data_IF_683765788377
#
_entry.id   IF_683765788377
#
_cell.length_a   1.000
_cell.length_b   1.000
_cell.length_c   1.000
_cell.angle_alpha   90.00
_cell.angle_beta   90.00
_cell.angle_gamma   90.00
#
_symmetry.space_group_name_H-M   'P 1'
#
loop_
_entity.id
_entity.type
_entity.pdbx_description
1 polymer ?
#
# COMPACT_ATOMS: atom_id res chain seq x y z
N UNK A 1 -11.71 30.18 -22.24
CA UNK A 1 -12.16 29.76 -21.05
C UNK A 1 -11.94 30.57 -20.12
N UNK A 2 -12.54 31.34 -19.50
CA UNK A 2 -12.00 32.08 -18.05
C UNK A 2 -11.16 31.35 -16.67
N UNK A 3 -10.22 31.99 -16.78
CA UNK A 3 -9.13 31.66 -15.40
C UNK A 3 -9.82 31.48 -14.13
N UNK A 4 -10.97 30.96 -14.15
CA UNK A 4 -11.00 31.18 -12.57
C UNK A 4 -9.58 30.24 -11.61
N UNK A 5 -9.01 31.56 -11.06
CA UNK A 5 -8.74 31.38 -10.20
C UNK A 5 -8.95 29.96 -9.25
N UNK A 6 -8.15 28.77 -8.58
CA UNK A 6 -8.27 28.08 -7.95
C UNK A 6 -8.48 28.20 -6.47
N UNK A 7 -9.66 28.25 -6.13
CA UNK A 7 -10.28 28.73 -4.48
C UNK A 7 -9.15 28.84 -3.90
N UNK A 8 -8.83 29.51 -2.63
CA UNK A 8 -7.53 29.59 -1.69
C UNK A 8 -7.99 28.43 -0.65
N UNK A 9 -7.09 27.83 -0.64
CA UNK A 9 -7.00 26.71 0.83
C UNK A 9 -6.75 27.35 2.29
N UNK A 10 -6.41 28.58 2.00
CA UNK A 10 -5.36 29.06 3.39
C UNK A 10 -6.48 28.79 4.40
N UNK A 11 -7.89 29.46 4.46
CA UNK A 11 -8.40 28.21 6.14
C UNK A 11 -8.77 27.31 5.81
N UNK A 12 -9.73 26.70 4.63
CA UNK A 12 -9.63 25.54 5.34
C UNK A 12 -8.98 24.10 5.05
N UNK A 13 -7.75 24.19 4.39
CA UNK A 13 -6.29 23.37 5.25
C UNK A 13 -6.25 23.26 6.32
N UNK A 14 -5.66 24.48 6.68
CA UNK A 14 -5.16 24.77 8.12
C UNK A 14 -6.48 23.71 9.13
N UNK A 15 -7.54 24.62 9.03
CA UNK A 15 -8.45 24.37 9.75
C UNK A 15 -9.16 22.65 9.56
N UNK A 16 -9.12 22.01 8.61
CA UNK A 16 -9.66 20.97 8.75
C UNK A 16 -8.28 19.92 9.33
N UNK A 17 -7.25 20.12 8.89
CA UNK A 17 -5.70 19.31 9.56
C UNK A 17 -5.94 19.19 11.17
N UNK A 18 -6.08 20.75 11.23
CA UNK A 18 -5.89 20.80 13.29
C UNK A 18 -6.92 20.30 13.84
N UNK A 19 -8.35 20.65 12.95
CA UNK A 19 -9.71 19.80 13.71
C UNK A 19 -9.33 18.17 13.98
N UNK A 20 -8.59 17.86 12.71
CA UNK A 20 -8.25 16.28 12.77
C UNK A 20 -7.30 16.46 13.81
N UNK A 21 -6.04 16.75 14.03
CA UNK A 21 -5.26 16.35 14.86
C UNK A 21 -5.86 16.77 16.31
N UNK A 22 -6.33 17.70 16.67
CA UNK A 22 -6.75 18.07 18.11
C UNK A 22 -7.67 16.87 18.39
N UNK A 23 -8.64 15.99 17.46
CA UNK A 23 -9.47 15.14 17.78
C UNK A 23 -8.57 13.59 17.96
N UNK A 24 -7.74 13.51 17.20
CA UNK A 24 -7.26 12.45 17.55
C UNK A 24 -6.49 12.33 18.81
N UNK A 25 -5.96 13.54 19.23
CA UNK A 25 -4.77 14.08 20.43
C UNK A 25 -6.30 13.57 21.72
N UNK A 26 -7.74 14.05 21.74
CA UNK A 26 -8.47 13.92 22.49
C UNK A 26 -9.10 12.28 22.16
N UNK A 27 -8.78 11.82 21.33
CA UNK A 27 -8.96 10.28 21.72
C UNK A 27 -7.47 9.48 22.29
N UNK A 28 -6.73 9.97 21.97
CA UNK A 28 -5.42 9.63 22.64
C UNK A 28 -5.45 9.49 24.07
N UNK A 29 -5.87 10.67 24.34
CA UNK A 29 -6.36 11.30 25.92
C UNK A 29 -6.91 10.21 26.70
N UNK A 30 -8.12 10.29 26.27
CA UNK A 30 -9.61 9.64 26.11
C UNK A 30 -9.16 7.94 26.60
N UNK A 31 -8.37 7.42 25.68
CA UNK A 31 -8.46 5.67 25.11
C UNK A 31 -7.48 4.90 25.32
N UNK A 32 -6.16 5.51 25.04
CA UNK A 32 -4.83 4.67 24.67
C UNK A 32 -3.69 5.56 25.65
N UNK A 33 -3.53 4.20 25.90
CA UNK A 33 -2.40 3.85 27.17
C UNK A 33 -0.91 2.82 26.82
N UNK A 34 -0.03 2.99 27.83
CA UNK A 34 1.40 2.47 26.68
C UNK A 34 1.60 0.90 27.68
N UNK A 35 1.88 0.06 26.91
CA UNK A 35 2.06 -1.24 26.94
C UNK A 35 3.18 -1.35 27.95
N UNK A 36 3.53 -1.36 29.07
CA UNK A 36 4.59 -2.06 29.39
C UNK A 36 5.88 -3.29 28.69
N UNK A 37 7.27 -2.97 28.29
CA UNK A 37 7.99 -3.60 26.93
C UNK A 37 8.87 -3.99 28.09
N UNK A 38 9.52 -5.29 27.84
CA UNK A 38 10.83 -5.92 28.46
C UNK A 38 11.24 -5.37 27.73
N UNK A 39 12.66 -5.19 28.16
CA UNK A 39 14.16 -5.01 27.02
C UNK A 39 14.53 -5.58 26.58
N UNK A 40 14.28 -7.29 26.48
CA UNK A 40 14.61 -8.19 25.42
C UNK A 40 13.52 -8.00 24.01
N UNK A 41 12.12 -7.53 24.36
CA UNK A 41 11.39 -7.88 23.30
C UNK A 41 12.17 -6.13 22.54
N UNK A 42 12.15 -4.91 23.20
CA UNK A 42 12.28 -4.04 22.50
C UNK A 42 13.53 -4.16 21.47
N UNK A 43 14.72 -4.72 21.81
CA UNK A 43 15.64 -4.79 21.42
C UNK A 43 15.78 -5.42 20.01
N UNK A 44 14.89 -5.92 20.15
CA UNK A 44 14.55 -7.10 18.58
C UNK A 44 13.31 -6.42 18.07
N UNK A 45 12.24 -5.73 18.10
CA UNK A 45 11.23 -4.86 17.74
C UNK A 45 11.67 -3.57 16.98
N UNK A 46 12.71 -3.07 17.77
CA UNK A 46 12.93 -1.43 17.33
C UNK A 46 13.54 -1.40 16.34
N UNK A 47 14.17 -2.28 15.99
CA UNK A 47 14.94 -2.13 14.19
C UNK A 47 14.11 -2.69 13.46
N UNK A 48 13.40 -3.30 13.42
CA UNK A 48 12.55 -3.57 12.25
C UNK A 48 11.13 -2.16 12.24
N UNK A 49 11.03 -2.08 13.24
CA UNK A 49 10.45 -0.27 12.99
C UNK A 49 10.99 0.75 12.39
N UNK A 50 12.10 0.72 12.72
CA UNK A 50 12.55 1.54 11.91
C UNK A 50 13.00 1.30 10.70
N UNK A 51 12.99 -0.64 9.85
CA UNK A 51 13.45 -0.21 8.90
C UNK A 51 11.73 -0.07 7.96
N UNK A 52 10.78 -0.60 8.74
CA UNK A 52 9.13 -0.06 8.11
C UNK A 52 9.17 1.39 8.16
N UNK A 53 9.52 2.00 9.33
CA UNK A 53 9.10 3.56 9.15
C UNK A 53 9.80 3.89 8.32
N UNK A 54 11.45 4.08 7.38
CA UNK A 54 12.21 4.22 6.88
C UNK A 54 11.39 4.20 5.20
N UNK A 55 10.82 2.58 5.62
CA UNK A 55 9.95 2.33 3.67
C UNK A 55 8.67 3.24 3.88
N UNK A 56 8.26 3.72 4.70
CA UNK A 56 7.21 4.73 4.57
C UNK A 56 7.41 5.85 4.38
N UNK A 57 8.26 6.62 4.88
CA UNK A 57 8.63 8.09 5.04
C UNK A 57 9.61 8.47 4.15
N UNK A 58 10.82 7.31 3.75
CA UNK A 58 12.07 8.08 2.56
C UNK A 58 11.40 7.14 1.56
N UNK A 59 11.09 5.44 1.52
CA UNK A 59 10.90 4.78 0.47
C UNK A 59 9.52 5.38 -0.45
N UNK A 60 8.78 5.45 0.32
CA UNK A 60 7.34 5.94 -0.34
C UNK A 60 7.68 7.20 -0.68
N UNK A 61 8.01 8.37 0.40
CA UNK A 61 8.00 9.85 0.05
C UNK A 61 9.00 10.22 -1.08
N UNK A 62 10.26 9.72 -1.51
CA UNK A 62 10.98 9.91 -2.70
C UNK A 62 10.23 9.34 -3.77
N UNK A 63 9.65 7.80 -3.78
CA UNK A 63 9.43 7.52 -4.67
C UNK A 63 8.63 8.05 -5.44
N UNK A 64 7.47 8.96 -4.97
CA UNK A 64 6.72 10.12 -5.48
C UNK A 64 7.20 11.13 -5.93
N UNK A 65 8.71 11.48 -5.86
CA UNK A 65 9.24 12.96 -6.44
C UNK A 65 9.53 12.87 -7.96
N UNK A 66 9.24 11.54 -8.72
CA UNK A 66 9.16 11.42 -10.16
C UNK A 66 9.03 12.87 -10.96
N UNK A 67 7.66 13.16 -10.01
CA UNK A 67 6.94 14.34 -10.93
C UNK A 67 7.34 15.44 -11.20
N UNK A 68 8.30 16.29 -12.54
CA UNK A 68 9.12 16.81 -12.63
C UNK A 68 8.49 18.61 -11.91
N UNK A 69 7.02 18.62 -11.50
CA UNK A 69 6.37 19.82 -10.88
C UNK A 69 6.23 19.57 -9.86
N UNK A 70 5.50 18.17 -9.52
CA UNK A 70 5.28 17.83 -8.21
C UNK A 70 6.13 17.30 -7.03
N UNK A 71 7.41 17.35 -7.55
CA UNK A 71 8.06 16.45 -6.34
C UNK A 71 8.47 17.01 -4.98
N UNK A 72 8.39 18.13 -4.43
CA UNK A 72 7.64 18.91 -3.40
C UNK A 72 7.34 18.27 -2.52
N UNK A 73 5.71 18.56 -3.37
CA UNK A 73 4.78 18.37 -2.88
C UNK A 73 4.21 16.71 -2.63
N UNK A 74 4.88 15.85 -3.42
CA UNK A 74 4.81 14.46 -3.47
C UNK A 74 5.42 14.33 -2.20
N UNK A 75 6.66 14.34 -1.72
CA UNK A 75 7.49 14.41 -0.45
C UNK A 75 6.59 14.93 1.27
N UNK A 76 6.71 16.22 0.60
CA UNK A 76 6.18 17.21 1.75
C UNK A 76 4.46 16.07 1.99
N UNK A 77 3.44 16.25 1.32
CA UNK A 77 2.56 15.22 1.42
C UNK A 77 2.27 14.01 1.89
N UNK A 78 3.31 12.72 1.43
CA UNK A 78 3.94 11.68 2.19
C UNK A 78 4.12 12.01 3.49
N UNK A 79 5.00 12.95 3.78
CA UNK A 79 5.36 12.63 5.06
C UNK A 79 4.18 13.29 5.79
N UNK A 80 3.26 14.48 5.94
CA UNK A 80 1.87 14.61 6.14
C UNK A 80 0.78 13.68 6.49
N UNK A 81 0.58 13.06 5.55
CA UNK A 81 -0.40 11.58 5.44
C UNK A 81 0.30 10.78 5.73
N UNK A 82 1.14 10.46 5.83
CA UNK A 82 1.76 9.45 6.83
C UNK A 82 1.67 9.78 8.18
N UNK A 83 2.31 10.73 8.79
CA UNK A 83 1.91 11.47 10.10
C UNK A 83 0.29 11.21 10.96
N UNK A 84 -0.22 11.43 10.14
CA UNK A 84 -1.65 11.26 10.30
C UNK A 84 -2.60 9.76 10.39
N UNK A 85 -1.80 9.39 9.19
CA UNK A 85 -2.47 7.63 8.96
C UNK A 85 -2.00 6.97 9.88
N UNK A 86 -0.64 7.39 10.38
CA UNK A 86 -0.54 6.04 11.79
C UNK A 86 -1.07 5.93 13.18
N UNK A 87 -1.18 7.47 12.88
CA UNK A 87 -2.16 7.70 14.37
C UNK A 87 -3.45 7.62 14.55
N UNK A 88 -4.24 7.78 13.00
CA UNK A 88 -5.69 7.19 13.01
C UNK A 88 -5.66 5.61 12.93
N UNK A 89 -4.61 5.07 12.37
CA UNK A 89 -4.56 3.49 12.24
C UNK A 89 -4.39 2.80 13.52
N UNK A 90 -3.44 3.83 14.20
CA UNK A 90 -3.27 2.93 15.66
C UNK A 90 -4.32 3.20 16.88
N UNK A 91 -5.51 4.52 16.72
CA UNK A 91 -6.61 4.20 17.40
C UNK A 91 -7.64 3.29 16.21
N UNK A 92 -7.60 3.18 15.45
CA UNK A 92 -9.22 2.16 15.14
C UNK A 92 -8.51 0.95 15.65
N UNK A 93 -7.38 0.33 15.12
CA UNK A 93 -6.61 -0.84 15.34
C UNK A 93 -7.17 -1.08 16.59
N UNK A 94 -6.73 -0.57 17.35
CA UNK A 94 -7.41 -0.22 19.17
C UNK A 94 -8.29 -0.54 19.80
N UNK A 95 -9.58 0.19 19.19
CA UNK A 95 -10.56 0.46 19.09
C UNK A 95 -11.54 -0.67 18.38
N UNK A 96 -11.28 -1.32 17.08
CA UNK A 96 -11.72 -2.36 16.64
C UNK A 96 -11.40 -3.65 17.03
N UNK A 97 -9.88 -4.23 17.03
CA UNK A 97 -9.37 -5.34 16.59
C UNK A 97 -8.96 -5.58 18.33
N UNK A 98 -8.74 -4.81 19.08
CA UNK A 98 -8.24 -5.05 20.15
C UNK A 98 -9.22 -5.69 21.46
N UNK A 99 -9.20 -6.52 22.53
CA UNK A 99 -10.30 -6.78 23.35
C UNK A 99 -10.57 -5.06 23.90
N UNK A 100 -11.45 -4.62 24.51
CA UNK A 100 -11.36 -3.39 24.84
C UNK A 100 -11.43 -3.47 26.36
N UNK A 101 -11.81 -4.46 26.75
CA UNK A 101 -11.56 -5.03 28.04
C UNK A 101 -10.34 -4.33 28.73
N UNK A 102 -9.57 -4.35 28.63
CA UNK A 102 -7.86 -3.53 29.09
C UNK A 102 -7.50 -2.21 28.43
N UNK A 103 -8.11 -1.39 27.57
CA UNK A 103 -8.24 -0.14 27.07
C UNK A 103 -7.28 -0.49 25.25
N UNK A 104 -7.17 0.67 24.80
CA UNK A 104 -6.20 0.66 23.72
C UNK A 104 -4.56 0.69 24.51
N UNK A 105 -3.89 -0.57 23.46
CA UNK A 105 -2.77 -0.47 24.51
C UNK A 105 -1.69 -0.83 23.59
N UNK A 106 -0.71 0.71 23.44
CA UNK A 106 0.01 0.89 22.38
C UNK A 106 1.50 0.46 22.40
N UNK A 107 1.84 -0.87 21.76
CA UNK A 107 3.35 -1.22 21.93
C UNK A 107 3.84 -0.72 20.30
N UNK A 108 5.50 -1.05 20.30
CA UNK A 108 6.35 -1.33 19.30
C UNK A 108 5.57 -2.19 17.75
N UNK A 109 4.73 -3.18 18.10
CA UNK A 109 4.18 -4.11 17.28
C UNK A 109 2.58 -3.23 16.92
N UNK A 110 2.21 -2.81 17.59
CA UNK A 110 0.93 -1.85 17.15
C UNK A 110 1.45 -1.04 16.51
N UNK A 111 2.55 -0.34 16.34
CA UNK A 111 2.73 0.82 15.59
C UNK A 111 3.26 -0.02 14.45
N UNK A 112 4.21 -0.67 14.32
CA UNK A 112 4.45 -1.43 12.99
C UNK A 112 3.04 -1.43 12.33
N UNK A 113 1.71 -2.12 13.10
CA UNK A 113 1.00 -2.83 11.94
C UNK A 113 -0.05 -1.34 11.54
N UNK A 114 0.34 -0.32 12.51
CA UNK A 114 -0.22 1.11 12.55
C UNK A 114 0.35 1.62 10.75
N UNK A 115 1.99 1.50 10.77
CA UNK A 115 2.55 1.76 9.52
C UNK A 115 2.29 1.00 8.37
N UNK A 116 1.87 -0.37 8.42
CA UNK A 116 1.72 -0.93 7.51
C UNK A 116 0.05 -0.66 6.70
N UNK A 117 -0.55 -0.46 7.84
CA UNK A 117 -2.33 0.22 7.41
C UNK A 117 -1.93 1.48 6.52
N UNK A 118 -1.15 2.36 6.60
CA UNK A 118 -0.87 3.45 6.30
C UNK A 118 -0.19 3.55 4.93
N UNK A 119 0.31 2.80 4.66
CA UNK A 119 1.20 2.12 3.35
C UNK A 119 0.01 1.55 2.39
N UNK A 120 -1.20 1.46 2.46
CA UNK A 120 -2.46 1.43 2.01
C UNK A 120 -2.99 2.24 1.31
N UNK A 121 -2.54 3.32 2.31
CA UNK A 121 -3.12 4.55 2.06
C UNK A 121 -2.37 5.47 0.85
N UNK A 122 -0.90 5.39 1.48
CA UNK A 122 0.10 6.11 0.44
C UNK A 122 0.35 4.91 -0.69
N UNK A 123 -0.35 3.92 -1.20
CA UNK A 123 -0.48 3.39 -2.26
C UNK A 123 -1.75 3.66 -3.19
N UNK A 124 -2.58 4.01 -2.23
CA UNK A 124 -3.74 4.48 -3.06
C UNK A 124 -3.72 6.35 -2.93
N UNK A 125 -2.52 6.72 -2.98
CA UNK A 125 -2.19 8.17 -2.90
C UNK A 125 -1.23 7.90 -4.34
N UNK A 126 -0.58 7.38 -4.60
CA UNK A 126 -0.40 6.87 -6.05
C UNK A 126 -1.25 6.62 -7.10
N UNK A 127 -2.41 6.47 -6.91
CA UNK A 127 -3.33 6.33 -7.77
C UNK A 127 -3.58 7.88 -8.47
N UNK A 128 -3.82 9.10 -7.41
CA UNK A 128 -4.59 10.18 -7.62
C UNK A 128 -3.67 11.08 -7.01
N UNK A 129 -2.18 11.34 -7.45
CA UNK A 129 -1.03 12.03 -7.11
C UNK A 129 -1.34 13.35 -8.12
N UNK A 130 -1.20 14.45 -7.63
CA UNK A 130 -1.13 15.67 -8.73
C UNK A 130 -2.31 15.73 -9.23
N UNK A 131 -3.34 14.94 -8.80
CA UNK A 131 -5.15 15.43 -9.51
C UNK A 131 -5.43 15.65 -8.14
N UNK A 132 -5.34 15.45 -6.58
CA UNK A 132 -6.55 15.63 -5.72
C UNK A 132 -5.51 17.07 -5.25
N UNK A 133 -6.85 17.69 -4.37
CA UNK A 133 -5.34 19.06 -3.43
C UNK A 133 -5.68 17.74 -1.99
N UNK A 134 -4.56 19.37 -1.33
CA UNK A 134 -4.68 18.64 0.34
C UNK A 134 -5.62 18.13 1.26
N UNK A 135 -6.72 18.52 1.11
CA UNK A 135 -8.18 18.26 1.75
C UNK A 135 -8.35 17.28 1.39
N UNK A 136 -8.59 17.01 -0.09
CA UNK A 136 -9.40 15.80 -0.61
C UNK A 136 -8.26 14.74 -0.12
N UNK A 137 -6.92 14.44 -0.30
CA UNK A 137 -5.96 13.69 0.30
C UNK A 137 -6.04 12.94 1.50
N UNK A 138 -6.52 14.22 2.82
CA UNK A 138 -6.54 13.93 3.77
C UNK A 138 -8.30 13.47 4.27
N UNK A 139 -9.21 13.67 3.41
CA UNK A 139 -10.15 12.93 3.65
C UNK A 139 -10.43 11.26 3.03
N UNK A 140 -9.64 11.50 1.34
CA UNK A 140 -9.47 10.10 1.14
C UNK A 140 -8.43 9.13 2.26
N UNK A 141 -7.52 9.31 2.55
CA UNK A 141 -6.88 8.84 3.38
C UNK A 141 -7.80 8.43 5.12
N UNK A 142 -8.32 9.46 5.37
CA UNK A 142 -8.95 8.78 7.02
C UNK A 142 -10.01 7.94 6.53
N UNK A 143 -10.96 8.21 5.69
CA UNK A 143 -12.04 7.30 4.92
C UNK A 143 -11.37 5.91 4.53
N UNK A 144 -9.98 5.98 3.58
CA UNK A 144 -9.84 4.61 3.29
C UNK A 144 -9.24 3.50 4.44
N UNK A 145 -8.53 4.20 5.70
CA UNK A 145 -7.74 3.40 6.49
C UNK A 145 -8.67 2.96 7.72
N UNK A 146 -9.82 3.75 7.71
CA UNK A 146 -11.42 3.54 8.45
C UNK A 146 -11.89 1.91 7.83
N UNK A 147 -11.98 1.89 6.64
CA UNK A 147 -12.22 1.09 5.96
C UNK A 147 -11.50 -0.14 5.79
N UNK A 148 -10.43 0.37 5.78
CA UNK A 148 -9.45 -1.42 5.71
C UNK A 148 -9.43 -1.76 6.95
N UNK A 149 -9.39 -1.02 8.17
CA UNK A 149 -9.33 -1.51 9.53
C UNK A 149 -10.92 -1.94 9.86
N UNK A 150 -11.63 -1.59 9.12
CA UNK A 150 -13.20 -1.98 9.32
C UNK A 150 -13.16 -3.53 8.56
N UNK A 151 -12.09 -3.64 7.04
CA UNK A 151 -12.49 -4.42 6.69
C UNK A 151 -11.57 -5.86 7.30
N UNK A 152 -10.65 -5.16 8.15
CA UNK A 152 -9.77 -6.40 8.87
C UNK A 152 -10.35 -7.05 9.99
N UNK A 153 -11.40 -5.88 10.98
CA UNK A 153 -12.52 -6.20 11.85
C UNK A 153 -13.48 -7.77 11.23
N UNK A 154 -13.80 -7.32 10.55
CA UNK A 154 -14.54 -8.05 9.53
C UNK A 154 -14.05 -9.27 9.02
N UNK A 155 -13.19 -9.22 8.64
CA UNK A 155 -12.16 -10.76 8.11
C UNK A 155 -11.69 -11.71 9.86
N UNK A 156 -11.06 -10.73 10.94
CA UNK A 156 -11.22 -11.21 12.03
C UNK A 156 -12.40 -12.08 12.43
N UNK A 157 -13.53 -11.05 12.67
CA UNK A 157 -14.59 -11.32 13.21
C UNK A 157 -15.80 -12.41 12.90
N UNK A 158 -15.47 -12.66 11.26
CA UNK A 158 -16.45 -13.88 10.74
C UNK A 158 -15.82 -14.70 9.90
N UNK A 159 -14.43 -14.73 9.73
CA UNK A 159 -13.34 -15.33 8.91
C UNK A 159 -12.39 -16.18 9.70
N UNK A 160 -12.26 -15.75 11.27
CA UNK A 160 -10.99 -15.89 12.06
C UNK A 160 -9.66 -15.59 11.74
N UNK A 161 -9.18 -14.79 10.49
CA UNK A 161 -8.32 -14.23 10.06
C UNK A 161 -7.76 -13.48 10.97
N UNK A 162 -6.06 -13.30 11.35
CA UNK A 162 -5.77 -12.85 11.96
C UNK A 162 -5.33 -11.42 11.72
N UNK A 163 -4.93 -10.42 12.81
CA UNK A 163 -5.01 -9.22 12.21
C UNK A 163 -3.73 -8.73 11.02
N UNK A 164 -2.76 -9.49 11.69
CA UNK A 164 -1.58 -9.42 11.28
C UNK A 164 -1.15 -10.07 9.96
N UNK A 165 -2.00 -10.71 9.45
CA UNK A 165 -2.37 -11.54 8.20
C UNK A 165 -3.07 -10.94 7.32
N UNK A 166 -4.45 -10.21 7.92
CA UNK A 166 -5.19 -9.11 7.33
C UNK A 166 -4.38 -7.97 6.99
N UNK A 167 -3.67 -7.27 7.54
CA UNK A 167 -3.34 -6.09 7.38
C UNK A 167 -2.04 -6.01 5.71
N UNK A 168 -1.47 -7.59 5.83
CA UNK A 168 -0.36 -7.76 4.53
C UNK A 168 -1.07 -7.55 3.15
N UNK A 169 -2.88 -7.68 3.06
CA UNK A 169 -3.82 -7.19 1.77
C UNK A 169 -3.60 -5.64 1.72
N UNK A 170 -2.98 -5.05 2.40
CA UNK A 170 -2.61 -3.70 2.00
C UNK A 170 -2.14 -3.53 0.52
N UNK A 171 -1.67 -3.83 -0.22
CA UNK A 171 -1.50 -3.83 -1.93
C UNK A 171 -2.57 -4.04 -2.84
N UNK A 172 -2.76 -4.90 -1.66
CA UNK A 172 -4.50 -5.43 -2.78
C UNK A 172 -5.33 -4.02 -2.63
N UNK A 173 -5.40 -3.73 -0.79
CA UNK A 173 -6.55 -3.15 -0.85
C UNK A 173 -6.23 -1.60 -1.32
N UNK A 174 -5.03 -1.40 -1.14
CA UNK A 174 -5.12 0.42 -1.48
C UNK A 174 -4.44 0.35 -2.97
N UNK A 175 -4.21 -0.29 -4.47
CA UNK A 175 -3.79 -0.42 -5.29
C UNK A 175 -5.45 -0.20 -5.75
N UNK A 176 -6.21 -1.55 -5.18
CA UNK A 176 -8.11 -0.95 -6.17
C UNK A 176 -8.68 -0.24 -5.42
N UNK A 177 -8.67 0.24 -4.35
CA UNK A 177 -9.19 1.26 -3.40
C UNK A 177 -8.67 2.88 -4.13
N UNK A 178 -7.23 3.08 -5.06
CA UNK A 178 -6.86 4.19 -5.51
C UNK A 178 -7.26 4.15 -6.87
N UNK A 179 -7.18 3.14 -7.71
CA UNK A 179 -7.61 2.93 -8.97
C UNK A 179 -9.03 3.33 -9.09
N UNK A 180 -9.92 2.98 -8.20
CA UNK A 180 -11.82 3.03 -8.25
C UNK A 180 -11.42 4.46 -7.70
N UNK A 181 -10.86 5.25 -6.81
CA UNK A 181 -11.04 6.58 -6.19
C UNK A 181 -10.75 7.65 -7.90
N UNK A 182 -9.54 7.18 -8.52
CA UNK A 182 -9.17 7.98 -9.38
C UNK A 182 -10.33 7.72 -10.40
N UNK A 183 -10.81 6.55 -10.95
CA UNK A 183 -11.90 6.65 -11.89
C UNK A 183 -12.91 7.15 -11.48
N UNK A 184 -13.64 7.44 -10.85
CA UNK A 184 -14.58 8.70 -9.85
C UNK A 184 -13.81 9.70 -10.65
N UNK A 185 -12.60 10.35 -10.27
CA UNK A 185 -12.09 11.69 -10.52
C UNK A 185 -12.40 11.96 -11.88
N UNK A 186 -11.80 10.92 -13.01
CA UNK A 186 -11.48 10.80 -14.13
C UNK A 186 -11.75 12.58 -15.06
N UNK A 187 -10.85 13.02 -15.51
CA UNK A 187 -11.14 14.51 -16.14
C UNK A 187 -11.01 13.65 -18.05
N UNK A 188 -11.75 14.27 -18.66
CA UNK A 188 -11.51 14.01 -20.25
C UNK A 188 -10.55 14.97 -20.56
N UNK A 189 -10.09 16.01 -20.04
CA UNK A 189 -8.97 16.61 -20.37
C UNK A 189 -7.73 16.58 -20.49
N UNK A 190 -7.28 14.83 -19.83
CA UNK A 190 -6.29 14.30 -18.71
C UNK A 190 -6.06 13.03 -19.78
N UNK A 191 -6.96 12.61 -20.85
CA UNK A 191 -6.84 11.44 -21.52
C UNK A 191 -5.82 11.50 -22.20
N UNK A 192 -5.07 12.38 -23.11
CA UNK A 192 -3.77 12.48 -23.67
C UNK A 192 -2.71 12.59 -22.93
N UNK A 193 -2.93 12.47 -21.45
CA UNK A 193 -1.37 12.76 -20.56
C UNK A 193 -1.33 14.36 -20.15
N UNK A 194 -0.79 14.75 -19.30
CA UNK A 194 -0.91 16.50 -18.85
C UNK A 194 0.79 16.41 -19.24
N UNK A 195 1.24 17.73 -19.35
CA UNK A 195 2.62 17.67 -19.38
C UNK A 195 3.13 18.05 -18.36
N UNK A 196 2.53 17.94 -17.26
CA UNK A 196 3.02 18.24 -16.16
C UNK A 196 3.55 16.62 -15.38
N UNK A 197 3.17 15.80 -15.71
CA UNK A 197 2.96 14.38 -15.37
C UNK A 197 4.44 13.85 -16.04
N UNK A 198 4.98 14.06 -16.03
CA UNK A 198 6.17 13.51 -17.05
C UNK A 198 7.34 13.91 -15.73
N UNK A 199 8.82 13.17 -16.18
CA UNK A 199 10.16 12.82 -15.41
C UNK A 199 11.61 14.17 -15.57
N UNK A 200 12.06 14.81 -15.45
CA UNK A 200 13.35 14.85 -15.55
C UNK A 200 14.46 14.27 -14.78
N UNK A 201 15.72 14.14 -15.52
CA UNK A 201 16.68 13.24 -14.97
C UNK A 201 17.18 13.52 -13.19
N UNK A 202 16.64 14.77 -13.17
CA UNK A 202 17.42 14.87 -11.19
C UNK A 202 16.10 14.18 -10.61
N UNK A 203 14.69 14.19 -10.91
CA UNK A 203 13.93 14.14 -10.54
C UNK A 203 13.59 12.43 -10.24
N UNK A 204 13.87 11.38 -11.53
CA UNK A 204 13.98 10.13 -11.88
C UNK A 204 15.38 10.09 -10.72
N UNK A 205 16.36 10.50 -10.37
CA UNK A 205 17.41 10.39 -9.69
C UNK A 205 17.09 10.75 -8.20
N UNK A 206 15.82 11.04 -7.31
CA UNK A 206 15.52 11.60 -6.29
C UNK A 206 14.33 10.21 -6.37
N UNK A 207 13.85 9.72 -6.95
CA UNK A 207 12.73 8.69 -6.71
C UNK A 207 13.56 8.07 -6.74
N UNK A 208 14.41 7.41 -7.36
CA UNK A 208 15.33 6.06 -7.36
C UNK A 208 16.00 5.67 -5.89
N UNK A 209 16.17 6.76 -4.84
CA UNK A 209 16.44 6.53 -3.79
C UNK A 209 15.46 5.99 -3.14
N UNK A 210 13.96 6.77 -3.34
CA UNK A 210 12.64 5.98 -2.66
C UNK A 210 12.62 4.35 -3.15
N UNK A 211 12.85 4.10 -4.38
CA UNK A 211 13.17 2.90 -4.92
C UNK A 211 14.20 2.01 -3.95
N UNK A 212 15.37 2.47 -3.78
CA UNK A 212 15.99 1.48 -3.21
C UNK A 212 16.17 1.57 -1.78
N UNK A 213 15.51 2.71 -0.87
CA UNK A 213 15.06 2.15 0.43
C UNK A 213 14.07 0.98 0.56
N UNK A 214 12.95 1.11 -0.41
CA UNK A 214 11.85 0.54 -0.38
C UNK A 214 12.56 -1.02 -1.25
N UNK A 215 13.11 -1.39 -1.77
CA UNK A 215 14.24 -2.59 -1.78
C UNK A 215 14.44 -3.11 -0.90
N UNK A 216 15.82 -2.24 -0.44
CA UNK A 216 16.66 -2.85 0.84
C UNK A 216 15.59 -2.99 2.24
N UNK A 217 14.45 -2.55 2.28
CA UNK A 217 14.09 -3.14 3.76
C UNK A 217 12.85 -3.53 3.72
N UNK A 218 12.11 -3.98 2.34
CA UNK A 218 11.21 -4.61 1.63
C UNK A 218 11.35 -6.20 2.72
N UNK A 219 12.52 -7.03 2.74
CA UNK A 219 12.49 -8.18 3.86
C UNK A 219 11.96 -7.67 5.38
N UNK A 220 12.16 -6.58 6.09
CA UNK A 220 11.96 -6.02 7.03
C UNK A 220 10.83 -5.85 7.10
N UNK A 221 9.95 -5.23 6.07
CA UNK A 221 8.66 -4.83 5.89
C UNK A 221 7.65 -6.28 6.33
N UNK A 222 8.21 -7.34 4.95
CA UNK A 222 6.99 -8.77 5.22
C UNK A 222 7.34 -9.68 6.08
N UNK A 223 8.38 -9.11 7.08
CA UNK A 223 8.50 -10.39 8.20
C UNK A 223 8.00 -9.61 9.45
N UNK A 224 8.19 -8.14 9.51
CA UNK A 224 7.90 -7.41 10.93
C UNK A 224 6.75 -8.26 11.77
N UNK A 225 5.81 -8.50 11.53
CA UNK A 225 4.69 -8.57 12.03
C UNK A 225 4.32 -10.76 12.16
N UNK A 226 5.51 -11.30 12.03
CA UNK A 226 5.78 -12.76 12.03
C UNK A 226 6.18 -12.97 13.63
N UNK A 227 5.41 -14.00 14.37
CA UNK A 227 5.82 -14.15 15.74
C UNK A 227 7.12 -15.63 15.61
N UNK A 228 7.29 -16.68 14.82
CA UNK A 228 8.44 -16.82 15.06
C UNK A 228 9.48 -16.70 14.17
N UNK A 229 10.55 -17.07 15.03
CA UNK A 229 11.96 -16.36 14.58
C UNK A 229 12.19 -17.56 13.30
N UNK A 230 11.46 -18.91 12.96
CA UNK A 230 11.71 -19.41 11.95
C UNK A 230 10.95 -18.85 10.71
N UNK A 231 9.83 -18.35 10.69
CA UNK A 231 9.01 -17.55 9.99
C UNK A 231 9.48 -16.36 9.18
N UNK A 232 9.91 -15.54 10.14
CA UNK A 232 10.39 -14.44 10.05
C UNK A 232 12.44 -14.65 9.25
N UNK A 233 12.99 -15.59 9.44
CA UNK A 233 14.00 -15.83 8.91
C UNK A 233 13.30 -16.44 7.17
N UNK A 234 12.58 -16.99 6.87
CA UNK A 234 11.79 -17.29 5.48
C UNK A 234 11.84 -16.30 5.03
N UNK A 235 10.56 -15.11 5.64
CA UNK A 235 10.15 -14.28 5.23
C UNK A 235 11.17 -13.09 4.37
N UNK A 236 12.22 -13.12 5.41
CA UNK A 236 13.61 -11.99 4.96
C UNK A 236 14.12 -12.79 3.46
N UNK A 237 14.47 -13.94 3.71
CA UNK A 237 15.07 -14.61 2.55
C UNK A 237 14.37 -14.83 1.11
N UNK A 238 13.34 -15.39 1.37
CA UNK A 238 12.01 -15.59 0.34
C UNK A 238 11.76 -14.16 -0.40
N UNK A 239 11.69 -12.90 0.66
CA UNK A 239 11.58 -11.57 0.23
C UNK A 239 12.75 -11.26 -0.56
N UNK A 240 13.73 -11.48 0.17
CA UNK A 240 15.00 -10.90 -0.82
C UNK A 240 15.31 -11.56 -1.56
N UNK A 241 14.87 -12.87 -2.39
CA UNK A 241 15.02 -13.70 -3.87
C UNK A 241 14.24 -13.16 -4.57
N UNK A 242 12.76 -12.88 -4.19
CA UNK A 242 11.90 -12.57 -4.59
C UNK A 242 12.00 -11.58 -5.68
N UNK A 243 12.96 -10.28 -4.60
CA UNK A 243 13.47 -8.86 -5.19
C UNK A 243 14.51 -9.22 -6.02
N UNK A 244 15.39 -9.69 -5.80
CA UNK A 244 16.42 -9.89 -6.60
C UNK A 244 16.12 -10.49 -7.90
N UNK A 245 15.32 -11.56 -8.25
CA UNK A 245 14.71 -11.93 -9.36
C UNK A 245 13.78 -11.42 -10.11
N UNK A 246 13.41 -10.60 -9.40
CA UNK A 246 12.15 -9.71 -10.12
C UNK A 246 13.56 -8.51 -10.69
N UNK A 247 13.98 -7.81 -9.91
CA UNK A 247 15.09 -6.75 -10.40
C UNK A 247 15.67 -7.19 -11.81
N UNK A 248 16.19 -8.37 -11.96
CA UNK A 248 16.53 -8.64 -13.32
C UNK A 248 15.90 -9.06 -14.17
N UNK A 249 14.35 -9.72 -13.87
CA UNK A 249 13.53 -9.60 -15.03
C UNK A 249 13.07 -8.36 -15.46
N UNK A 250 12.68 -7.30 -14.66
CA UNK A 250 12.19 -5.53 -14.66
C UNK A 250 13.57 -5.45 -15.71
N UNK A 251 14.35 -5.86 -15.52
CA UNK A 251 16.23 -4.82 -16.58
C UNK A 251 15.79 -5.46 -18.13
N UNK A 252 15.72 -7.05 -17.84
CA UNK A 252 15.67 -7.30 -19.01
C UNK A 252 14.13 -7.23 -20.19
N UNK A 253 13.30 -7.45 -19.65
CA UNK A 253 11.97 -7.00 -20.10
C UNK A 253 11.96 -5.44 -20.83
N UNK A 254 12.23 -4.88 -20.26
CA UNK A 254 12.29 -3.04 -20.19
C UNK A 254 13.16 -3.24 -21.34
N UNK A 255 14.49 -3.88 -21.25
CA UNK A 255 15.15 -3.76 -22.69
C UNK A 255 14.72 -3.95 -24.14
N UNK A 256 14.12 -5.38 -23.59
CA UNK A 256 13.57 -5.66 -24.65
C UNK A 256 12.30 -5.83 -25.05
N UNK A 257 11.20 -5.32 -24.64
CA UNK A 257 10.27 -4.06 -24.99
C UNK A 257 10.23 -3.03 -25.65
N UNK A 258 11.56 -2.26 -25.59
CA UNK A 258 12.03 -0.81 -25.73
C UNK A 258 12.16 -1.01 -26.97
N UNK A 259 11.94 -0.19 -28.39
CA UNK A 259 12.20 -0.12 -29.80
C UNK A 259 14.03 0.17 -30.16
N UNK A 260 14.43 0.51 -28.90
CA UNK A 260 15.53 0.55 -29.75
C UNK A 260 16.52 -0.14 -28.03
N UNK A 261 15.82 -0.97 -27.18
CA UNK A 261 16.59 -1.86 -26.73
C UNK A 261 17.59 -1.03 -25.06
N UNK A 262 17.16 0.10 -24.97
CA UNK A 262 17.12 1.19 -24.42
C UNK A 262 16.35 0.46 -22.38
N UNK A 263 16.59 1.05 -20.89
CA UNK A 263 16.31 0.45 -19.92
C UNK A 263 15.60 2.00 -19.69
N UNK A 264 14.44 1.39 -19.70
CA UNK A 264 13.28 2.65 -18.95
C UNK A 264 13.22 2.75 -17.85
N UNK A 265 13.40 4.16 -17.05
CA UNK A 265 13.88 4.46 -15.76
C UNK A 265 12.62 3.76 -14.98
N UNK A 266 11.22 4.44 -15.74
CA UNK A 266 9.85 4.33 -14.91
C UNK A 266 9.54 3.46 -14.64
N UNK A 267 10.03 1.94 -15.28
CA UNK A 267 9.53 0.14 -15.24
C UNK A 267 10.64 0.22 -13.94
N UNK A 268 11.90 0.37 -13.99
CA UNK A 268 12.97 0.19 -13.12
C UNK A 268 12.61 0.59 -11.43
N UNK A 269 12.30 1.92 -11.59
CA UNK A 269 11.55 2.52 -10.42
C UNK A 269 10.50 1.91 -9.57
N UNK A 270 9.55 1.53 -10.35
CA UNK A 270 8.21 0.39 -9.78
C UNK A 270 8.43 -0.75 -10.13
N UNK A 271 8.34 -1.30 -11.47
CA UNK A 271 8.65 -2.78 -11.19
C UNK A 271 9.37 -3.80 -10.95
N UNK A 272 10.14 -3.18 -10.43
CA UNK A 272 11.49 -4.22 -9.54
C UNK A 272 11.08 -4.14 -8.08
N UNK A 273 9.89 -3.47 -7.78
CA UNK A 273 9.81 -3.47 -6.56
C UNK A 273 8.41 -4.49 -6.41
N UNK A 274 8.05 -5.34 -7.54
CA UNK A 274 6.59 -6.16 -7.47
C UNK A 274 6.70 -7.56 -6.87
N UNK A 275 8.45 -7.75 -6.95
CA UNK A 275 8.46 -9.60 -6.08
C UNK A 275 8.30 -9.68 -4.72
N UNK A 276 8.66 -8.41 -4.34
CA UNK A 276 8.83 -7.93 -2.43
C UNK A 276 6.85 -7.78 -2.24
N UNK A 277 6.35 -7.07 -3.18
CA UNK A 277 4.49 -7.45 -2.92
C UNK A 277 3.76 -8.90 -3.21
N UNK A 278 4.51 -9.31 -4.42
CA UNK A 278 3.35 -10.90 -4.93
C UNK A 278 4.05 -11.72 -3.72
N UNK A 279 5.15 -11.65 -3.41
CA UNK A 279 5.60 -12.50 -1.97
C UNK A 279 5.57 -12.64 -0.92
N UNK A 280 4.46 -11.03 -0.77
CA UNK A 280 4.45 -10.84 1.03
C UNK A 280 3.46 -11.76 1.85
N UNK A 281 2.31 -12.01 1.69
CA UNK A 281 1.53 -13.00 2.33
C UNK A 281 1.93 -14.44 2.05
N UNK A 282 2.82 -15.45 1.35
CA UNK A 282 3.04 -16.36 1.10
C UNK A 282 4.70 -16.63 1.60
N UNK A 283 5.74 -15.37 1.67
CA UNK A 283 6.97 -15.65 2.00
C UNK A 283 7.50 -16.37 3.40
N UNK A 284 6.61 -16.34 4.09
CA UNK A 284 6.54 -17.68 5.49
C UNK A 284 6.68 -18.84 5.31
N UNK A 285 5.95 -19.00 4.08
CA UNK A 285 5.02 -20.73 4.01
C UNK A 285 6.13 -21.59 2.86
N UNK A 286 7.06 -20.87 2.33
CA UNK A 286 8.27 -20.78 1.51
C UNK A 286 9.02 -21.77 1.93
N UNK A 287 9.37 -23.18 1.59
CA UNK A 287 10.64 -23.92 2.39
C UNK A 287 11.53 -24.01 1.14
N UNK A 288 11.21 -23.84 -0.47
CA UNK A 288 12.16 -23.49 -1.07
C UNK A 288 12.91 -22.22 -2.11
N UNK A 289 14.06 -21.85 -1.62
CA UNK A 289 13.89 -20.15 -2.29
C UNK A 289 13.75 -20.38 -3.83
N UNK A 290 13.96 -21.44 -4.79
CA UNK A 290 13.69 -21.38 -6.28
C UNK A 290 12.31 -20.59 -6.16
N UNK A 291 11.35 -21.21 -5.03
CA UNK A 291 10.06 -20.75 -5.71
C UNK A 291 9.62 -19.55 -5.42
N UNK A 292 10.01 -18.59 -4.46
CA UNK A 292 10.44 -17.45 -4.11
C UNK A 292 10.86 -16.44 -5.69
N UNK A 293 12.21 -17.46 -5.80
CA UNK A 293 12.40 -16.18 -7.01
C UNK A 293 11.65 -16.53 -8.47
N UNK A 294 10.87 -17.51 -8.81
CA UNK A 294 10.22 -17.84 -9.74
C UNK A 294 9.18 -16.82 -9.50
N UNK A 295 7.93 -16.95 -8.51
CA UNK A 295 7.03 -15.67 -8.24
C UNK A 295 7.59 -14.26 -8.13
N UNK A 296 8.96 -14.20 -7.93
CA UNK A 296 9.69 -12.33 -7.86
C UNK A 296 9.69 -12.01 -9.50
N UNK A 297 10.63 -13.15 -10.16
CA UNK A 297 10.75 -13.16 -11.87
C UNK A 297 9.07 -12.81 -12.64
N UNK A 298 8.67 -13.27 -12.28
CA UNK A 298 6.80 -13.40 -12.93
C UNK A 298 5.92 -12.09 -12.44
N UNK A 299 6.34 -11.96 -11.48
CA UNK A 299 5.89 -10.49 -10.57
C UNK A 299 6.54 -9.57 -11.93
N UNK A 300 7.46 -9.42 -11.55
CA UNK A 300 8.99 -8.28 -12.58
C UNK A 300 7.95 -8.31 -14.18
N UNK A 301 7.95 -9.63 -14.88
CA UNK A 301 7.71 -9.77 -16.03
C UNK A 301 6.18 -8.77 -16.39
N UNK A 302 5.19 -9.30 -15.26
CA UNK A 302 3.76 -8.93 -15.19
C UNK A 302 3.60 -7.17 -15.29
N UNK A 303 4.64 -6.94 -14.59
CA UNK A 303 4.78 -5.51 -13.92
C UNK A 303 4.82 -4.55 -15.29
N UNK A 304 6.23 -5.22 -15.90
CA UNK A 304 6.90 -4.37 -16.73
C UNK A 304 5.77 -4.53 -18.25
N UNK A 305 5.29 -5.44 -18.50
CA UNK A 305 4.54 -5.98 -19.74
C UNK A 305 3.41 -4.50 -19.49
N UNK A 306 2.81 -4.85 -18.30
CA UNK A 306 1.16 -4.33 -17.71
C UNK A 306 1.57 -2.31 -17.91
N UNK A 307 2.69 -2.37 -17.61
CA UNK A 307 3.44 -0.87 -17.84
C UNK A 307 2.86 -0.47 -19.38
N UNK A 308 3.98 -1.04 -20.03
CA UNK A 308 4.35 -0.41 -21.49
C UNK A 308 2.81 -1.37 -22.36
N UNK A 309 1.86 -1.92 -22.32
CA UNK A 309 0.83 -2.47 -22.92
C UNK A 309 -0.33 -1.74 -22.45
N UNK A 310 -0.58 -2.21 -21.10
CA UNK A 310 -2.37 -1.95 -20.76
C UNK A 310 -2.13 -0.72 -20.28
N UNK A 311 -1.14 0.16 -19.62
CA UNK A 311 -1.50 1.49 -19.25
C UNK A 311 -2.30 2.46 -19.53
N UNK A 312 -2.38 2.31 -21.38
CA UNK A 312 -2.34 3.03 -22.34
C UNK A 312 -3.99 3.10 -22.43
N UNK A 313 -3.84 1.29 -22.43
CA UNK A 313 -5.48 0.92 -22.76
C UNK A 313 -6.56 1.28 -21.42
N UNK A 314 -6.35 1.36 -20.28
CA UNK A 314 -7.00 1.45 -19.30
C UNK A 314 -7.49 2.98 -19.22
N UNK A 315 -6.13 3.86 -19.54
CA UNK A 315 -6.49 5.51 -19.59
C UNK A 315 -7.25 5.50 -20.65
N UNK A 316 -7.32 5.10 -21.62
CA UNK A 316 -8.15 5.95 -22.75
C UNK A 316 -9.42 5.47 -22.91
N UNK A 317 -10.01 3.85 -22.69
CA UNK A 317 -10.84 2.60 -22.73
C UNK A 317 -11.66 2.52 -21.68
N UNK A 318 -10.81 2.26 -20.16
CA UNK A 318 -11.61 2.12 -19.17
C UNK A 318 -11.59 3.61 -18.21
N UNK A 319 -10.94 4.68 -19.11
CA UNK A 319 -11.33 6.56 -18.16
C UNK A 319 -10.30 6.14 -16.91
N UNK A 320 -9.04 5.31 -16.81
CA UNK A 320 -8.93 4.35 -15.59
C UNK A 320 -7.41 5.57 -15.38
N UNK A 321 -7.21 6.66 -14.60
CA UNK A 321 -5.89 7.48 -14.40
C UNK A 321 -5.22 6.90 -13.85
N UNK A 322 -3.97 6.39 -13.77
CA UNK A 322 -2.90 5.85 -12.87
C UNK A 322 -1.45 6.61 -12.85
N UNK A 323 -1.72 7.64 -12.28
CA UNK A 323 -0.34 8.06 -12.22
C UNK A 323 1.08 7.53 -12.07
N UNK A 324 1.17 7.08 -11.11
CA UNK A 324 2.36 6.02 -10.50
C UNK A 324 2.39 4.50 -11.20
N UNK A 325 1.16 4.33 -11.65
CA UNK A 325 1.42 2.81 -12.06
C UNK A 325 0.94 1.65 -10.91
N UNK A 326 0.37 2.23 -9.60
CA UNK A 326 0.20 1.48 -8.48
C UNK A 326 -0.66 0.15 -9.15
N UNK A 327 -1.73 -0.06 -10.14
CA UNK A 327 -2.24 -1.63 -10.71
C UNK A 327 -1.21 -2.42 -10.74
N UNK A 328 -0.23 -1.59 -11.34
CA UNK A 328 1.14 -2.64 -11.83
C UNK A 328 2.13 -2.99 -10.89
N UNK A 329 2.47 -2.07 -10.14
CA UNK A 329 3.49 -2.43 -8.97
C UNK A 329 2.73 -3.13 -7.65
N UNK A 330 1.64 -2.77 -7.53
CA UNK A 330 0.82 -3.29 -6.21
C UNK A 330 -0.12 -4.42 -6.61
N UNK A 331 -1.35 -3.61 -7.22
CA UNK A 331 -2.58 -4.32 -7.81
C UNK A 331 -2.06 -5.54 -8.89
N UNK A 332 -1.82 -5.95 -9.72
CA UNK A 332 -1.61 -7.12 -10.31
C UNK A 332 -0.38 -8.18 -9.32
N UNK A 333 0.79 -7.62 -9.21
CA UNK A 333 1.80 -8.38 -8.04
C UNK A 333 0.88 -8.50 -6.77
N UNK A 334 0.04 -7.81 -5.91
CA UNK A 334 -1.15 -8.23 -5.00
C UNK A 334 -1.59 -9.81 -5.46
N UNK A 335 -2.36 -9.88 -6.73
CA UNK A 335 -3.12 -10.79 -7.16
C UNK A 335 -2.37 -11.94 -7.29
N UNK A 336 -1.12 -11.77 -7.79
CA UNK A 336 -0.72 -12.84 -8.25
C UNK A 336 -0.03 -13.64 -6.47
N UNK A 337 0.25 -12.35 -5.55
CA UNK A 337 0.68 -13.02 -4.50
C UNK A 337 -0.25 -13.58 -3.56
N UNK A 338 -1.95 -13.17 -3.95
CA UNK A 338 -2.97 -13.91 -3.32
C UNK A 338 -3.66 -15.26 -3.28
N UNK A 339 -3.02 -15.53 -5.05
CA UNK A 339 -3.13 -16.62 -5.83
C UNK A 339 -2.15 -17.63 -5.46
N UNK A 340 -0.90 -17.06 -5.28
CA UNK A 340 0.29 -18.41 -4.73
C UNK A 340 0.40 -18.74 -3.11
N UNK A 341 -0.50 -17.74 -2.50
CA UNK A 341 -0.81 -18.05 -0.88
C UNK A 341 -1.81 -18.94 -1.17
N UNK A 342 -3.25 -19.15 -1.62
CA UNK A 342 -3.67 -19.82 -1.37
C UNK A 342 -3.12 -20.98 -1.89
N UNK A 343 -2.57 -21.44 -2.86
CA UNK A 343 -1.83 -22.61 -3.32
C UNK A 343 -1.28 -22.96 -2.51
N UNK A 344 -0.07 -21.91 -1.67
CA UNK A 344 0.98 -22.80 -0.73
C UNK A 344 -0.61 -23.35 0.55
N UNK A 345 -1.25 -22.68 0.94
CA UNK A 345 -1.40 -23.31 2.03
C UNK A 345 -2.57 -24.35 1.62
N UNK A 346 -3.00 -24.85 0.84
CA UNK A 346 -3.89 -25.74 0.25
C UNK A 346 -2.86 -27.13 0.22
N UNK A 347 -1.47 -26.78 -0.35
CA UNK A 347 -0.29 -28.03 -0.48
C UNK A 347 0.13 -28.11 0.60
N UNK A 348 0.32 -26.96 1.66
CA UNK A 348 0.75 -27.55 3.27
C UNK A 348 -0.02 -27.46 4.30
N UNK A 349 -1.33 -27.29 3.75
CA UNK A 349 -2.13 -27.82 5.36
C UNK A 349 -2.63 -29.12 5.69
N UNK A 350 -2.10 -30.09 6.58
CA UNK A 350 -2.72 -30.77 6.75
C UNK A 350 -3.67 -31.71 6.29
N UNK A 351 -3.94 -32.79 5.62
CA UNK A 351 -5.44 -33.02 5.26
C UNK A 351 -6.13 -33.29 5.95
N UNK A 352 -7.49 -32.92 6.58
CA UNK A 352 -7.55 -32.86 7.93
C UNK A 352 -9.09 -34.18 7.87
N UNK A 353 -8.96 -34.77 8.48
CA UNK A 353 -9.74 -36.05 8.86
C UNK A 353 -11.07 -34.75 9.73
N UNK A 354 -11.07 -33.83 9.55
CA UNK A 354 -11.72 -32.86 10.55
C UNK A 354 -12.25 -31.59 9.42
N UNK A 355 -13.64 -31.55 9.01
CA UNK A 355 -14.32 -30.42 8.61
C UNK A 355 -13.59 -29.22 7.75
N UNK A 356 -13.63 -29.17 6.35
CA UNK A 356 -12.95 -27.95 6.30
C UNK A 356 -13.18 -26.42 6.39
N UNK A 357 -14.52 -26.84 7.42
CA UNK A 357 -15.13 -25.54 7.79
C UNK A 357 -14.85 -25.26 9.25
N UNK A 358 -13.23 -25.21 9.77
CA UNK A 358 -13.12 -24.81 10.74
C UNK A 358 -12.71 -23.57 10.57
N UNK A 359 -12.52 -22.06 12.21
CA UNK A 359 -12.09 -20.77 12.04
C UNK A 359 -10.81 -20.89 11.83
N UNK A 360 -10.74 -19.99 10.67
CA UNK A 360 -9.04 -20.06 9.73
C UNK A 360 -8.53 -20.68 9.12
N UNK A 361 -9.85 -21.48 8.21
CA UNK A 361 -9.04 -22.42 7.43
C UNK A 361 -8.51 -21.70 6.39
N UNK A 362 -7.84 -22.76 5.72
CA UNK A 362 -7.58 -22.40 4.06
C UNK A 362 -8.64 -21.73 3.28
N UNK A 363 -9.82 -22.40 3.27
CA UNK A 363 -11.00 -21.95 2.53
C UNK A 363 -11.36 -20.24 3.04
N UNK A 364 -11.38 -20.05 4.58
CA UNK A 364 -11.37 -18.82 4.94
C UNK A 364 -10.18 -17.95 4.45
N UNK A 365 -9.27 -18.30 4.20
CA UNK A 365 -7.82 -17.15 3.93
C UNK A 365 -8.30 -16.89 2.77
N UNK A 366 -8.88 -17.96 1.76
CA UNK A 366 -8.91 -17.83 0.35
C UNK A 366 -10.42 -16.99 0.30
N UNK A 367 -11.34 -17.10 1.00
CA UNK A 367 -12.49 -16.10 0.63
C UNK A 367 -11.94 -14.68 1.49
N UNK A 368 -10.77 -14.23 2.41
CA UNK A 368 -10.50 -13.33 2.88
C UNK A 368 -9.93 -12.37 1.62
N UNK A 369 -8.70 -12.71 1.02
CA UNK A 369 -8.98 -11.82 -0.75
C UNK A 369 -9.61 -11.72 -0.92
N UNK A 370 -10.45 -12.31 -1.42
CA UNK A 370 -12.07 -11.63 -1.89
C UNK A 370 -12.66 -10.93 -1.80
N UNK A 371 -12.43 -11.04 -0.16
CA UNK A 371 -13.25 -9.90 0.42
C UNK A 371 -12.94 -8.34 0.58
N UNK A 372 -12.01 -8.83 0.86
CA UNK A 372 -10.86 -7.62 0.92
C UNK A 372 -10.63 -6.87 -0.33
N UNK A 373 -10.37 -7.92 -1.49
CA UNK A 373 -10.15 -7.03 -3.19
C UNK A 373 -11.59 -6.38 -2.94
N UNK A 374 -13.08 -7.18 -3.55
CA UNK A 374 -14.33 -6.62 -2.97
C UNK A 374 -14.65 -5.29 -2.52
N UNK A 375 -13.78 -5.31 -1.03
CA UNK A 375 -14.40 -4.29 -0.16
C UNK A 375 -13.44 -3.33 -0.54
N UNK A 376 -11.94 -3.32 -0.86
CA UNK A 376 -11.02 -2.06 -1.65
C UNK A 376 -11.96 -1.21 -3.41
N UNK A 377 -12.48 -1.84 -3.68
CA UNK A 377 -13.48 -1.49 -4.61
C UNK A 377 -14.63 -0.73 -4.68
N UNK A 378 -15.22 -1.43 -3.65
CA UNK A 378 -16.28 -0.76 -3.45
C UNK A 378 -16.52 0.66 -2.69
N UNK A 379 -15.48 0.50 -1.58
CA UNK A 379 -15.23 1.48 -0.35
C UNK A 379 -14.56 2.64 -0.95
N UNK A 380 -13.25 2.43 -2.07
CA UNK A 380 -13.03 3.26 -3.11
C UNK A 380 -14.10 3.99 -4.28
N UNK A 381 -15.01 3.68 -4.50
CA UNK A 381 -15.79 4.02 -5.42
C UNK A 381 -16.69 5.15 -4.56
N UNK A 382 -16.99 4.66 -3.26
CA UNK A 382 -17.99 5.39 -2.39
C UNK A 382 -16.95 6.53 -1.82
N UNK A 383 -15.34 6.43 -1.38
CA UNK A 383 -14.81 7.55 -1.20
C UNK A 383 -14.17 8.77 -1.92
N UNK A 384 -14.03 7.98 -3.57
CA UNK A 384 -13.64 8.88 -4.65
C UNK A 384 -15.12 9.74 -4.70
N UNK A 385 -16.02 9.28 -4.46
CA UNK A 385 -17.56 10.06 -4.91
C UNK A 385 -17.66 11.25 -3.76
N UNK A 386 -17.19 10.92 -2.47
CA UNK A 386 -17.11 11.95 -1.10
C UNK A 386 -16.11 12.71 -1.52
N UNK A 387 -15.13 12.60 -1.90
CA UNK A 387 -14.01 13.70 -2.09
C UNK A 387 -14.46 14.56 -3.68
N UNK A 388 -15.03 14.19 -4.35
CA UNK A 388 -14.91 14.26 -6.28
C UNK A 388 -16.84 15.12 -5.49
N UNK A 389 -17.59 15.22 -4.93
CA UNK A 389 -18.31 16.19 -4.14
C UNK A 389 -17.95 17.38 -3.36
N UNK A 390 -16.94 17.29 -2.78
CA UNK A 390 -15.97 18.37 -1.94
C UNK A 390 -15.50 19.50 -3.11
N UNK A 391 -14.86 18.97 -4.36
CA UNK A 391 -14.51 19.80 -5.11
C UNK A 391 -15.43 20.30 -5.98
N UNK A 392 -16.95 19.86 -6.23
CA UNK A 392 -17.92 20.82 -6.56
C UNK A 392 -18.61 22.10 -6.08
N UNK A 393 -18.24 21.49 -4.96
CA UNK A 393 -18.78 23.01 -4.11
C UNK A 393 -17.45 23.85 -3.91
N UNK A 394 -16.31 23.06 -3.96
CA UNK A 394 -15.52 24.58 -4.02
C UNK A 394 -15.36 25.79 -5.35
N UNK A 395 -16.25 24.97 -5.95
CA UNK A 395 -16.02 25.40 -7.64
C UNK A 395 -17.83 26.60 -7.73
N UNK A 396 -18.56 26.67 -6.73
CA UNK A 396 -19.84 27.18 -6.98
C UNK A 396 -19.75 28.11 -5.60
#
# INVERSE_FOLDING_TARGET
MSNKLAPSIRLSFPLMALVFQVAIIGLFAGFVDYKAITEGKFSITYPVFQDVNAVVVIGFGFLLTFLKRYAHSGLAFNLFLAALAVQWATFLEGALLDTLQEGIQISLKSIIRAELNAVSAVISIGAVVGVMSPIQLLLMVALELTCFVVDQWFLKSWLSIDPDTSVMHLHLFGAFFGLTASRVLYRSGLCNGHEKEGSLPISELFSMIGTIFLWMFWPSFNSALLDTRLQRSRAVFNTYYALAACSVSVFAVSTLVHNKGKIDMANIRNATLSGGVAIGLSAPLIDSPYIAMIVGFTAGVISTLGVVYLKRCLETRMKLHDTCGVLYTHGLPGIIGGIVYVVLIFLTSPVPNKSLNYEGSPINKAVAIIVTLSASLVTGLIAGQCVNWHLQRERI
#
